data_IF_923104313629
#
_entry.id   IF_923104313629
#
_cell.length_a   1.000
_cell.length_b   1.000
_cell.length_c   1.000
_cell.angle_alpha   90.00
_cell.angle_beta   90.00
_cell.angle_gamma   90.00
#
_symmetry.space_group_name_H-M   'P 1'
#
loop_
_entity.id
_entity.type
_entity.pdbx_description
1 polymer ?
#
# COMPACT_ATOMS: atom_id res chain seq x y z
N UNK A 1 -34.92 -54.34 38.53
CA UNK A 1 -34.22 -55.30 38.06
C UNK A 1 -33.99 -55.04 36.61
N UNK A 2 -32.93 -54.18 36.39
CA UNK A 2 -32.86 -53.74 34.71
C UNK A 2 -33.27 -52.47 34.39
N UNK A 3 -32.45 -51.41 33.41
CA UNK A 3 -31.55 -51.67 32.78
C UNK A 3 -30.48 -50.15 32.54
N UNK A 4 -29.31 -50.16 32.55
CA UNK A 4 -28.21 -49.50 32.62
C UNK A 4 -28.01 -48.58 31.31
N UNK A 5 -27.80 -47.49 31.36
CA UNK A 5 -27.24 -46.42 30.57
C UNK A 5 -27.60 -46.06 29.07
N UNK A 6 -27.85 -44.93 28.35
CA UNK A 6 -27.17 -44.53 27.46
C UNK A 6 -27.20 -42.93 27.39
N UNK A 7 -26.03 -41.98 28.07
CA UNK A 7 -24.81 -41.51 26.77
C UNK A 7 -25.67 -40.29 26.05
N UNK A 8 -25.35 -39.25 26.37
CA UNK A 8 -24.19 -38.54 26.34
C UNK A 8 -24.34 -37.13 25.01
N UNK A 9 -24.15 -36.57 25.71
CA UNK A 9 -23.31 -35.02 24.43
C UNK A 9 -24.18 -34.63 23.29
N UNK A 10 -24.96 -33.68 23.56
CA UNK A 10 -25.24 -32.79 22.63
C UNK A 10 -24.19 -32.13 22.50
N UNK A 11 -23.73 -31.91 21.13
CA UNK A 11 -22.19 -31.78 20.44
C UNK A 11 -23.32 -30.38 19.68
N UNK A 12 -23.01 -29.14 20.03
CA UNK A 12 -23.26 -28.14 19.68
C UNK A 12 -22.23 -27.96 18.49
N UNK A 13 -22.28 -28.46 17.07
CA UNK A 13 -21.62 -28.07 15.68
C UNK A 13 -21.61 -26.43 15.66
N UNK A 14 -21.24 -25.36 15.83
CA UNK A 14 -20.82 -24.59 15.37
C UNK A 14 -19.90 -24.85 14.67
N UNK A 15 -20.05 -25.67 13.21
CA UNK A 15 -18.69 -25.13 12.49
C UNK A 15 -19.05 -23.33 12.22
N UNK A 16 -17.81 -23.14 12.79
CA UNK A 16 -16.53 -21.89 12.56
C UNK A 16 -16.42 -21.63 10.88
N UNK A 17 -17.15 -21.08 9.89
CA UNK A 17 -17.24 -20.67 8.71
C UNK A 17 -16.06 -19.66 9.05
N UNK A 18 -14.60 -19.85 9.12
CA UNK A 18 -13.54 -19.30 9.11
C UNK A 18 -13.62 -18.70 7.56
N UNK A 19 -15.16 -17.86 7.31
CA UNK A 19 -14.68 -17.08 5.83
C UNK A 19 -12.82 -16.29 6.04
N UNK A 20 -12.52 -16.40 4.97
CA UNK A 20 -11.61 -15.34 4.60
C UNK A 20 -12.26 -13.99 4.77
N UNK A 21 -12.24 -13.50 6.03
CA UNK A 21 -12.63 -11.83 5.79
C UNK A 21 -11.97 -11.46 4.99
N UNK A 22 -11.98 -11.25 3.73
CA UNK A 22 -11.22 -10.20 2.76
C UNK A 22 -11.94 -8.96 3.02
N UNK A 23 -11.06 -8.40 4.41
CA UNK A 23 -11.85 -6.89 4.61
C UNK A 23 -10.76 -6.02 2.82
N UNK A 24 -11.87 -5.29 2.54
CA UNK A 24 -11.78 -4.53 1.58
C UNK A 24 -10.28 -3.90 1.50
N UNK A 25 -9.58 -4.22 0.40
CA UNK A 25 -8.05 -3.08 0.58
C UNK A 25 -8.01 -1.91 -0.28
N UNK A 26 -8.36 -0.83 0.95
CA UNK A 26 -8.46 0.46 0.68
C UNK A 26 -7.15 1.16 -0.01
N UNK A 27 -6.06 0.26 0.21
CA UNK A 27 -4.13 0.69 -0.31
C UNK A 27 -4.57 1.21 -1.66
N UNK A 28 -4.17 2.50 -2.31
CA UNK A 28 -4.18 3.52 -3.44
C UNK A 28 -2.45 2.72 -4.02
N UNK A 29 -1.32 2.40 -3.19
CA UNK A 29 -0.27 2.04 -3.91
C UNK A 29 0.40 1.00 -3.17
N UNK A 30 1.15 0.00 -3.88
CA UNK A 30 1.72 -1.18 -3.34
C UNK A 30 2.99 -0.55 -4.39
N UNK A 31 4.19 -0.50 -3.58
CA UNK A 31 5.95 -0.45 -3.79
C UNK A 31 6.95 -0.50 -3.34
N UNK A 32 8.03 -0.98 -4.02
CA UNK A 32 9.08 -1.13 -4.02
C UNK A 32 9.90 0.06 -4.21
N UNK A 33 10.35 0.61 -3.18
CA UNK A 33 11.46 1.94 -3.18
C UNK A 33 12.96 2.23 -3.33
N UNK A 34 13.11 2.51 -4.51
CA UNK A 34 14.45 2.85 -4.80
C UNK A 34 15.49 3.93 -4.03
N UNK A 35 14.12 5.29 -4.76
CA UNK A 35 15.13 6.69 -3.81
C UNK A 35 13.89 7.32 -3.82
N UNK A 36 13.56 8.48 -2.56
CA UNK A 36 12.86 9.47 -2.47
C UNK A 36 14.07 10.94 -2.91
N UNK A 37 13.10 11.87 -3.45
CA UNK A 37 13.67 12.84 -3.53
C UNK A 37 12.64 13.90 -3.14
N UNK A 38 13.29 14.97 -2.10
CA UNK A 38 12.49 15.97 -1.63
C UNK A 38 12.51 17.36 -1.80
N UNK A 39 11.38 18.20 -2.38
CA UNK A 39 12.12 19.28 -2.87
C UNK A 39 11.10 20.65 -1.81
N UNK A 40 12.17 21.88 -2.21
CA UNK A 40 12.87 22.19 -2.31
C UNK A 40 14.08 21.70 -1.79
N UNK A 41 13.95 21.16 -0.44
CA UNK A 41 14.81 20.79 -0.10
C UNK A 41 14.46 19.80 1.23
N UNK A 42 14.85 19.15 1.92
CA UNK A 42 14.37 18.10 2.57
C UNK A 42 13.70 18.89 4.43
N UNK A 43 14.22 19.84 4.44
CA UNK A 43 13.93 20.61 6.25
C UNK A 43 12.35 20.83 5.84
N UNK A 44 12.10 21.60 4.79
CA UNK A 44 10.45 22.25 4.21
C UNK A 44 10.23 20.86 2.91
N UNK A 45 10.19 20.13 2.58
CA UNK A 45 9.72 19.88 1.21
C UNK A 45 8.28 20.18 0.71
N UNK A 46 7.68 20.33 -0.24
CA UNK A 46 6.46 21.01 -0.41
C UNK A 46 6.00 19.56 -1.72
N UNK A 47 6.76 19.15 -2.11
CA UNK A 47 6.86 18.17 -3.22
C UNK A 47 7.88 16.93 -2.73
N UNK A 48 7.90 15.83 -3.11
CA UNK A 48 8.09 14.39 -3.08
C UNK A 48 7.91 13.90 -4.63
N UNK A 49 9.38 13.62 -4.77
CA UNK A 49 9.47 12.32 -6.18
C UNK A 49 9.65 10.66 -5.36
N UNK A 50 9.09 9.78 -5.58
CA UNK A 50 9.32 8.59 -5.48
C UNK A 50 9.70 7.36 -6.17
N UNK A 51 10.86 7.15 -6.48
CA UNK A 51 11.30 6.24 -7.56
C UNK A 51 11.56 5.05 -6.90
N UNK A 52 10.77 4.11 -7.73
CA UNK A 52 10.56 2.40 -7.78
C UNK A 52 10.19 1.78 -8.58
N UNK A 53 9.74 0.69 -8.31
CA UNK A 53 8.78 0.43 -9.04
C UNK A 53 7.22 0.27 -8.26
N UNK A 54 6.59 0.12 -8.64
CA UNK A 54 4.83 0.18 -8.47
C UNK A 54 3.73 -0.55 -9.20
N UNK A 55 2.66 -0.62 -8.02
CA UNK A 55 1.31 -1.52 -8.46
C UNK A 55 0.37 -0.33 -8.28
N UNK A 56 -0.63 0.07 -8.99
CA UNK A 56 -1.54 0.71 -8.26
C UNK A 56 -3.02 0.35 -8.59
N UNK A 57 -3.34 0.60 -7.85
CA UNK A 57 -4.65 0.10 -7.33
C UNK A 57 -6.16 0.12 -8.77
N UNK A 58 -5.95 -0.70 -9.15
CA UNK A 58 -6.79 -0.55 -10.19
C UNK A 58 -8.75 -0.26 -9.71
N UNK A 59 -8.91 1.48 -10.68
CA UNK A 59 -9.98 2.05 -9.91
C UNK A 59 -11.35 1.13 -10.01
N UNK A 60 -11.91 0.62 -11.15
CA UNK A 60 -13.04 -0.17 -11.46
C UNK A 60 -13.12 -1.76 -11.19
N UNK A 61 -12.05 -2.22 -9.98
CA UNK A 61 -11.91 -3.36 -9.63
C UNK A 61 -11.68 -3.52 -8.05
N UNK A 62 -12.23 -4.00 -6.96
CA UNK A 62 -11.80 -3.70 -5.86
C UNK A 62 -10.60 -4.95 -5.85
N UNK A 63 -9.95 -4.98 -4.94
CA UNK A 63 -8.30 -5.28 -4.69
C UNK A 63 -7.66 -5.82 -5.99
N UNK A 64 -8.28 -5.15 -7.04
CA UNK A 64 -7.22 -5.43 -8.30
C UNK A 64 -5.88 -4.46 -8.48
N UNK A 65 -5.02 -4.73 -8.80
CA UNK A 65 -3.99 -3.54 -9.27
C UNK A 65 -3.12 -4.09 -10.53
N UNK A 66 -2.19 -2.84 -10.93
CA UNK A 66 -1.85 -2.50 -12.27
C UNK A 66 -0.66 -3.56 -12.25
N UNK A 67 0.13 -4.57 -13.18
CA UNK A 67 1.40 -4.59 -13.13
C UNK A 67 2.21 -4.01 -12.64
N UNK A 68 3.16 -4.57 -12.24
CA UNK A 68 4.20 -3.52 -11.45
C UNK A 68 5.10 -3.16 -12.77
N UNK A 69 5.23 -1.60 -12.44
CA UNK A 69 6.08 -0.66 -13.50
C UNK A 69 6.85 0.13 -12.71
N UNK A 70 8.12 0.07 -13.50
CA UNK A 70 9.28 1.32 -13.11
C UNK A 70 9.21 2.57 -13.41
N UNK A 71 9.42 3.60 -12.34
CA UNK A 71 9.43 4.99 -12.80
C UNK A 71 9.51 5.54 -11.42
N UNK A 72 8.90 6.58 -11.49
CA UNK A 72 8.62 7.76 -10.66
C UNK A 72 7.16 8.10 -10.35
N UNK A 73 6.82 8.39 -8.75
CA UNK A 73 5.29 8.97 -8.69
C UNK A 73 6.18 10.64 -8.22
N UNK A 74 5.27 11.69 -8.46
CA UNK A 74 5.40 12.97 -8.20
C UNK A 74 4.13 13.46 -7.58
N UNK A 75 4.60 14.17 -6.32
CA UNK A 75 3.40 14.72 -5.31
C UNK A 75 4.00 16.07 -4.81
N UNK A 76 2.79 16.47 -4.38
CA UNK A 76 2.67 17.95 -3.61
C UNK A 76 2.31 17.71 -2.26
N UNK A 77 2.60 18.74 -1.21
CA UNK A 77 1.78 18.75 -0.08
C UNK A 77 -0.13 19.40 -0.39
N UNK A 78 -0.70 18.88 0.20
CA UNK A 78 -1.99 20.02 -0.03
C UNK A 78 -1.81 20.93 0.95
N UNK A 79 -2.81 22.24 0.79
CA UNK A 79 -3.04 23.48 1.38
C UNK A 79 -3.47 23.37 2.75
N UNK A 80 -4.16 22.51 3.07
CA UNK A 80 -4.53 21.85 4.53
C UNK A 80 -3.43 21.86 5.09
N UNK A 81 -3.22 22.56 6.17
CA UNK A 81 -2.15 22.30 7.43
C UNK A 81 -1.69 20.83 7.94
N UNK A 82 -3.02 20.26 8.00
CA UNK A 82 -2.66 19.07 9.01
C UNK A 82 -2.71 17.78 8.20
N UNK A 83 -3.28 17.97 7.27
CA UNK A 83 -2.70 17.42 5.60
C UNK A 83 -1.20 17.25 5.00
N UNK A 84 -0.50 18.34 5.03
CA UNK A 84 0.91 18.88 4.96
C UNK A 84 1.57 18.09 6.06
N UNK A 85 1.14 18.30 6.68
CA UNK A 85 1.88 18.05 8.02
C UNK A 85 1.78 16.10 8.30
N UNK A 86 0.78 15.54 7.76
CA UNK A 86 0.78 13.94 7.86
C UNK A 86 1.46 13.53 6.42
N UNK A 87 1.39 14.25 5.57
CA UNK A 87 2.33 13.79 3.78
C UNK A 87 3.56 13.95 4.59
N UNK A 88 4.36 14.80 5.06
CA UNK A 88 5.93 15.19 5.16
C UNK A 88 6.48 14.32 6.32
N UNK A 89 5.29 13.75 7.41
CA UNK A 89 6.11 12.51 8.19
C UNK A 89 5.47 11.28 7.50
N UNK A 90 4.84 10.79 6.33
CA UNK A 90 4.95 9.44 5.02
C UNK A 90 5.82 9.95 4.56
N UNK A 91 6.23 11.10 4.02
CA UNK A 91 7.70 11.09 3.38
C UNK A 91 8.43 11.03 4.29
N UNK A 92 9.24 11.16 5.18
CA UNK A 92 9.90 11.12 6.28
C UNK A 92 10.01 9.14 6.20
N UNK A 93 8.93 8.46 6.34
CA UNK A 93 9.00 6.98 6.26
C UNK A 93 9.44 6.21 4.90
N UNK A 94 8.70 6.75 3.74
CA UNK A 94 9.46 6.19 2.20
C UNK A 94 10.58 6.60 2.44
N UNK A 95 10.96 7.90 3.01
CA UNK A 95 12.23 7.97 2.98
C UNK A 95 13.53 7.09 3.49
N UNK A 96 12.94 6.24 4.68
CA UNK A 96 13.76 5.70 5.44
C UNK A 96 13.63 3.96 4.90
N UNK A 97 12.66 3.64 4.29
CA UNK A 97 12.07 2.55 3.25
C UNK A 97 13.41 2.31 2.04
N UNK A 98 13.73 3.71 1.19
CA UNK A 98 13.92 3.66 0.15
C UNK A 98 15.61 2.69 -0.22
N UNK A 99 15.78 2.09 -0.67
CA UNK A 99 16.77 1.57 -0.95
C UNK A 99 17.16 0.28 -0.21
N UNK A 100 15.67 -0.47 0.36
CA UNK A 100 15.93 -1.37 2.07
C UNK A 100 15.46 -2.97 0.74
N UNK A 101 14.70 -2.53 -0.38
CA UNK A 101 14.31 -3.73 -0.93
C UNK A 101 12.90 -3.93 -0.64
N UNK A 102 12.45 -3.47 1.01
CA UNK A 102 10.78 -3.76 1.46
C UNK A 102 9.77 -2.99 0.73
N UNK A 103 8.50 -4.13 0.47
CA UNK A 103 7.29 -3.96 -0.27
C UNK A 103 6.74 -2.86 0.84
N UNK A 104 6.23 -1.81 0.62
CA UNK A 104 5.24 -0.91 1.38
C UNK A 104 3.83 -0.46 0.49
N UNK A 105 3.30 -0.21 1.49
CA UNK A 105 1.66 0.07 0.78
C UNK A 105 1.32 1.38 1.71
N UNK A 106 0.84 2.41 1.08
CA UNK A 106 0.21 3.64 0.98
C UNK A 106 -0.53 4.53 0.10
N UNK A 107 -1.61 5.35 0.14
CA UNK A 107 -2.07 6.02 -0.81
C UNK A 107 -3.58 5.44 -0.19
N UNK A 108 -4.77 6.07 -0.69
CA UNK A 108 -6.27 5.35 -0.74
C UNK A 108 -6.57 5.33 -2.13
N UNK A 109 -7.27 3.92 -2.47
CA UNK A 109 -7.91 3.28 -3.81
C UNK A 109 -8.85 4.80 -4.20
N UNK A 110 -8.74 4.94 -5.10
CA UNK A 110 -9.48 6.27 -5.75
C UNK A 110 -8.14 6.83 -6.10
N UNK A 111 -7.67 7.42 -5.52
CA UNK A 111 -6.17 8.41 -5.79
C UNK A 111 -5.77 7.44 -7.14
N UNK A 112 -5.38 8.46 -8.32
CA UNK A 112 -4.13 8.02 -9.73
C UNK A 112 -3.32 8.66 -9.82
N UNK A 113 -2.35 8.23 -9.01
CA UNK A 113 -1.17 8.57 -9.54
C UNK A 113 -0.53 8.15 -10.80
N UNK A 114 0.46 9.18 -11.17
CA UNK A 114 1.08 8.60 -12.48
C UNK A 114 2.22 8.13 -12.67
N UNK A 115 2.45 6.70 -12.74
CA UNK A 115 3.63 6.54 -13.24
C UNK A 115 4.63 6.87 -13.93
N UNK A 116 5.05 7.89 -13.47
CA UNK A 116 6.65 8.40 -14.78
C UNK A 116 7.45 7.99 -15.19
N UNK A 117 8.16 8.01 -16.41
CA UNK A 117 8.59 7.41 -16.91
C UNK A 117 10.10 8.07 -16.08
N UNK A 118 11.16 6.95 -16.07
CA UNK A 118 12.71 7.57 -15.44
C UNK A 118 13.57 8.75 -16.09
N UNK A 119 12.90 9.17 -17.42
CA UNK A 119 13.57 10.37 -17.96
C UNK A 119 12.28 11.22 -18.36
N UNK A 120 11.27 11.44 -17.90
CA UNK A 120 9.99 12.41 -18.35
C UNK A 120 10.72 13.36 -16.68
N UNK A 121 10.17 14.83 -17.47
CA UNK A 121 10.39 15.66 -16.43
C UNK A 121 9.49 15.91 -15.14
N UNK A 122 9.72 16.40 -13.92
CA UNK A 122 8.88 16.62 -13.01
C UNK A 122 8.03 18.12 -12.48
N UNK A 123 7.29 17.42 -13.52
CA UNK A 123 5.98 18.13 -13.79
C UNK A 123 4.86 18.69 -13.43
N UNK A 124 3.69 18.84 -13.09
CA UNK A 124 2.23 19.05 -12.69
C UNK A 124 2.27 17.63 -11.66
N UNK A 125 2.46 17.97 -10.50
CA UNK A 125 2.87 17.02 -9.31
C UNK A 125 0.76 16.68 -8.72
N UNK A 126 0.85 15.35 -8.61
CA UNK A 126 -0.34 15.24 -8.54
C UNK A 126 -0.47 15.22 -6.56
N UNK A 127 -1.76 15.72 -5.98
CA UNK A 127 -2.20 15.91 -4.61
C UNK A 127 -1.17 14.76 -3.79
N UNK A 128 -0.96 14.57 -2.64
CA UNK A 128 -0.28 13.47 -2.07
C UNK A 128 -1.74 12.49 -1.38
N UNK A 129 -1.66 11.22 -1.47
CA UNK A 129 -2.75 10.49 -1.19
C UNK A 129 -2.74 9.88 0.04
N UNK A 130 -3.18 11.06 1.73
CA UNK A 130 -2.93 10.51 2.77
C UNK A 130 -4.25 9.50 3.03
N UNK A 131 -3.56 8.62 3.58
CA UNK A 131 -4.82 7.69 4.06
C UNK A 131 -4.12 6.94 5.58
N UNK A 132 -3.69 5.75 5.62
CA UNK A 132 -3.49 5.49 7.29
C UNK A 132 -1.59 5.22 7.15
N UNK A 133 -1.58 6.36 6.67
CA UNK A 133 0.01 5.99 6.64
C UNK A 133 1.00 5.01 5.80
N UNK A 134 2.36 4.77 5.65
CA UNK A 134 3.27 4.11 5.17
C UNK A 134 2.92 2.87 5.89
N UNK A 135 2.56 1.46 5.23
CA UNK A 135 3.15 0.54 6.15
C UNK A 135 3.18 -0.90 5.57
N UNK A 136 3.72 -1.86 6.30
CA UNK A 136 4.47 -2.65 6.04
C UNK A 136 2.86 -3.64 4.91
N UNK A 137 3.01 -4.80 3.97
CA UNK A 137 1.97 -5.51 3.89
C UNK A 137 1.86 -6.99 4.83
N UNK A 138 2.97 -6.72 5.80
CA UNK A 138 3.19 -8.30 6.57
C UNK A 138 3.64 -9.34 5.85
N UNK A 139 3.15 -10.43 6.64
CA UNK A 139 3.61 -11.66 5.27
C UNK A 139 2.87 -12.13 4.68
N UNK A 140 2.00 -11.48 3.67
CA UNK A 140 1.00 -11.55 3.09
C UNK A 140 1.82 -11.20 1.26
N UNK A 141 2.71 -12.48 1.33
CA UNK A 141 3.28 -12.46 -0.01
C UNK A 141 3.28 -12.97 -1.02
N UNK A 142 1.52 -14.08 -1.02
CA UNK A 142 1.19 -14.55 -1.50
C UNK A 142 -0.20 -13.51 -1.96
N UNK A 143 -0.14 -12.53 -1.83
CA UNK A 143 -1.10 -11.31 -2.23
C UNK A 143 -0.63 -10.56 -3.61
N UNK A 144 -1.24 -10.79 -4.55
CA UNK A 144 -1.04 -10.36 -6.05
C UNK A 144 -0.32 -9.13 -6.30
N UNK A 145 -0.08 -8.09 -5.55
CA UNK A 145 0.74 -6.66 -5.88
C UNK A 145 1.87 -6.60 -5.01
N UNK A 146 1.84 -7.52 -4.01
CA UNK A 146 2.93 -7.90 -3.34
C UNK A 146 3.90 -8.99 -3.98
N UNK A 147 3.41 -10.01 -4.14
CA UNK A 147 4.02 -10.91 -4.89
C UNK A 147 4.64 -10.29 -6.28
N UNK A 148 3.45 -9.91 -7.35
CA UNK A 148 4.34 -9.41 -8.74
C UNK A 148 5.51 -8.32 -8.21
N UNK A 149 5.77 -7.44 -7.43
CA UNK A 149 6.65 -6.42 -6.75
C UNK A 149 7.83 -7.58 -6.06
N UNK A 150 7.59 -8.47 -5.69
CA UNK A 150 8.82 -9.68 -4.84
C UNK A 150 9.59 -10.24 -6.76
N UNK A 151 8.71 -10.56 -7.42
CA UNK A 151 9.21 -11.12 -8.76
C UNK A 151 9.85 -10.28 -9.70
N UNK A 152 9.50 -8.94 -9.54
CA UNK A 152 9.65 -8.21 -10.76
C UNK A 152 11.31 -8.47 -10.40
N UNK A 153 11.88 -8.27 -11.87
CA UNK A 153 13.76 -8.38 -12.50
C UNK A 153 13.21 -6.80 -13.12
N UNK A 154 14.55 -6.24 -12.68
CA UNK A 154 15.01 -5.50 -13.45
C UNK A 154 15.79 -5.38 -15.07
#
# INVERSE_FOLDING_TARGET
>A
MKSVHLYRKLLLACAAFVGLAHASDFTGVYARIDKVVLEPNGDSPERIQVWGVFSLADPGHPNEYSAPARGYLYFKVDRNLQAAQAARNEWNDLKQVAGTREIVAFGMRGNRPQIRKADAKPESPEAYPINMGVHKPGNRTDYAPVRALLEYKD
#
